data_IF_217414103846
#
_entry.id   IF_217414103846
#
_cell.length_a   1.000
_cell.length_b   1.000
_cell.length_c   1.000
_cell.angle_alpha   90.00
_cell.angle_beta   90.00
_cell.angle_gamma   90.00
#
_symmetry.space_group_name_H-M   'P 1'
#
loop_
_entity.id
_entity.type
_entity.pdbx_description
1 polymer ?
#
# COMPACT_ATOMS: atom_id res chain seq x y z
N UNK A 1 8.45 -23.60 -14.56
CA UNK A 1 7.25 -22.89 -13.72
C UNK A 1 6.16 -22.49 -14.56
N UNK A 2 5.31 -23.10 -14.08
CA UNK A 2 4.57 -22.57 -14.87
C UNK A 2 3.67 -20.83 -14.57
N UNK A 3 3.72 -20.30 -15.03
CA UNK A 3 3.24 -18.67 -14.85
C UNK A 3 1.76 -18.82 -14.58
N UNK A 4 1.58 -18.61 -13.29
CA UNK A 4 0.25 -18.46 -12.78
C UNK A 4 -0.22 -17.39 -13.39
N UNK A 5 -1.67 -17.70 -13.82
CA UNK A 5 -2.53 -16.37 -14.60
C UNK A 5 -3.12 -15.85 -13.52
N UNK A 6 -2.80 -14.38 -13.56
CA UNK A 6 -3.62 -13.66 -12.48
C UNK A 6 -4.41 -12.45 -13.09
N UNK A 7 -5.13 -12.21 -12.70
CA UNK A 7 -6.24 -10.68 -12.94
C UNK A 7 -5.92 -9.47 -12.04
N UNK A 8 -6.07 -7.92 -12.51
CA UNK A 8 -5.89 -6.80 -11.74
C UNK A 8 -7.05 -5.99 -12.15
N UNK A 9 -7.87 -5.86 -11.10
CA UNK A 9 -8.69 -5.08 -11.43
C UNK A 9 -9.36 -3.97 -10.38
N UNK A 10 -10.21 -3.06 -10.31
CA UNK A 10 -10.67 -2.16 -9.37
C UNK A 10 -11.33 -3.51 -7.99
N UNK A 11 -11.43 -2.73 -6.86
CA UNK A 11 -11.71 -3.31 -5.79
C UNK A 11 -13.26 -2.67 -5.34
N UNK A 12 -14.23 -3.97 -5.76
CA UNK A 12 -15.47 -3.76 -5.79
C UNK A 12 -16.27 -4.06 -3.71
N UNK A 13 -17.19 -3.32 -3.66
CA UNK A 13 -17.85 -3.75 -2.58
C UNK A 13 -17.88 -5.78 -2.42
N UNK A 14 -18.24 -6.65 -3.49
CA UNK A 14 -18.48 -7.57 -3.38
C UNK A 14 -16.94 -8.05 -3.02
N UNK A 15 -16.19 -8.05 -2.91
CA UNK A 15 -14.92 -8.18 -2.50
C UNK A 15 -14.34 -8.38 -1.19
N UNK A 16 -15.36 -7.21 -0.47
CA UNK A 16 -14.87 -7.15 0.99
C UNK A 16 -14.54 -8.09 1.56
N UNK A 17 -15.20 -9.05 1.78
CA UNK A 17 -15.30 -10.96 2.86
C UNK A 17 -14.00 -11.45 2.51
N UNK A 18 -12.71 -11.23 1.06
CA UNK A 18 -12.10 -11.66 0.82
C UNK A 18 -10.58 -10.41 0.98
N UNK A 19 -11.11 -9.31 1.28
CA UNK A 19 -9.99 -8.03 1.59
C UNK A 19 -9.70 -8.46 2.91
N UNK A 20 -11.37 -8.28 3.62
CA UNK A 20 -11.22 -8.56 5.05
C UNK A 20 -10.40 -9.79 5.04
N UNK A 21 -10.75 -10.81 4.89
CA UNK A 21 -9.79 -11.75 5.63
C UNK A 21 -8.21 -11.58 5.03
N UNK A 22 -7.91 -11.39 4.16
CA UNK A 22 -6.36 -11.09 3.67
C UNK A 22 -5.79 -10.13 4.31
N UNK A 23 -6.63 -9.12 4.60
CA UNK A 23 -6.08 -8.23 5.43
C UNK A 23 -5.59 -8.77 7.48
N UNK A 24 -6.76 -9.53 7.66
CA UNK A 24 -6.84 -10.28 8.88
C UNK A 24 -5.48 -10.90 9.19
N UNK A 25 -5.32 -11.40 7.95
CA UNK A 25 -3.59 -12.42 8.17
C UNK A 25 -2.70 -11.63 8.15
N UNK A 26 -2.62 -10.16 7.85
CA UNK A 26 -1.81 -9.24 8.20
C UNK A 26 -1.79 -9.02 9.06
N UNK A 27 -2.53 -8.37 9.95
CA UNK A 27 -2.46 -8.68 10.99
C UNK A 27 -1.99 -9.18 12.18
N UNK A 28 -2.60 -10.95 12.12
CA UNK A 28 -2.31 -11.58 12.58
C UNK A 28 -0.36 -11.94 12.71
N UNK A 29 -0.10 -11.73 11.22
CA UNK A 29 1.50 -12.00 11.46
C UNK A 29 2.17 -10.66 12.25
N UNK A 30 1.29 -10.08 13.25
CA UNK A 30 2.17 -8.84 13.81
C UNK A 30 3.35 -8.20 13.05
N UNK A 31 3.19 -8.16 12.23
CA UNK A 31 4.72 -7.83 11.20
C UNK A 31 3.92 -6.58 10.09
N UNK A 32 2.45 -6.77 9.53
CA UNK A 32 1.99 -5.58 8.52
C UNK A 32 1.92 -4.54 9.30
N UNK A 33 1.45 -4.22 10.64
CA UNK A 33 0.44 -3.12 10.50
C UNK A 33 0.44 -2.52 12.52
N UNK A 34 -0.07 -1.66 12.65
CA UNK A 34 -0.38 -1.33 13.99
C UNK A 34 -1.76 -1.76 14.64
N UNK A 35 -2.42 -1.92 13.21
CA UNK A 35 -3.80 -2.60 13.50
C UNK A 35 -4.21 -3.42 14.23
N UNK A 36 -5.10 -3.96 15.47
CA UNK A 36 -5.20 -5.14 16.35
C UNK A 36 -6.63 -5.84 15.67
N UNK A 37 -7.40 -4.71 14.74
CA UNK A 37 -8.67 -5.51 14.38
C UNK A 37 -8.70 -5.07 12.80
N UNK A 38 -9.71 -5.65 12.07
CA UNK A 38 -10.07 -5.27 10.74
C UNK A 38 -11.32 -4.56 10.70
N UNK A 39 -11.46 -3.37 10.54
CA UNK A 39 -12.68 -2.42 10.23
C UNK A 39 -13.47 -2.85 9.89
N UNK A 40 -15.01 -2.40 9.83
CA UNK A 40 -16.08 -2.72 9.15
C UNK A 40 -15.63 -2.12 7.46
N UNK A 41 -16.94 -2.57 6.70
CA UNK A 41 -16.87 -1.76 5.31
C UNK A 41 -16.60 -0.62 5.25
N UNK A 42 -17.54 0.12 6.27
CA UNK A 42 -17.81 1.90 5.90
C UNK A 42 -16.73 2.62 6.34
N UNK A 43 -16.28 1.77 7.57
CA UNK A 43 -14.50 2.87 8.18
C UNK A 43 -13.72 2.64 7.04
N UNK A 44 -13.15 1.35 6.56
CA UNK A 44 -12.08 1.17 5.66
C UNK A 44 -12.86 1.94 4.01
N UNK A 45 -13.54 1.90 3.85
CA UNK A 45 -13.61 2.87 3.01
C UNK A 45 -13.64 4.11 2.94
N UNK A 46 -14.18 5.03 4.16
CA UNK A 46 -13.84 6.56 4.36
C UNK A 46 -12.56 6.49 4.38
N UNK A 47 -11.53 5.46 5.10
CA UNK A 47 -10.30 5.57 5.15
C UNK A 47 -9.25 5.49 4.62
N UNK A 48 -10.02 5.17 2.77
CA UNK A 48 -9.11 5.33 2.06
C UNK A 48 -9.29 6.26 0.68
N UNK A 49 -8.22 6.48 0.03
CA UNK A 49 -9.22 7.18 -0.97
C UNK A 49 -10.06 6.85 -1.80
N UNK A 50 -10.89 7.36 -2.87
CA UNK A 50 -11.86 6.84 -3.85
C UNK A 50 -11.32 5.92 -4.67
N UNK A 51 -10.04 6.08 -5.40
CA UNK A 51 -9.63 5.89 -6.54
C UNK A 51 -8.22 4.88 -5.74
N UNK A 52 -7.44 4.00 -7.12
CA UNK A 52 -6.64 3.40 -7.11
C UNK A 52 -6.47 1.78 -5.72
N UNK A 53 -7.88 1.59 -5.38
CA UNK A 53 -8.57 0.08 -5.13
C UNK A 53 -8.19 -0.55 -5.54
N UNK A 54 -7.63 -1.56 -5.16
CA UNK A 54 -6.94 -2.71 -6.27
C UNK A 54 -6.87 -4.33 -5.85
N UNK A 55 -7.73 -5.31 -6.60
CA UNK A 55 -7.48 -6.51 -6.19
C UNK A 55 -7.00 -7.27 -7.11
N UNK A 56 -5.98 -8.16 -7.09
CA UNK A 56 -5.67 -9.31 -7.44
C UNK A 56 -5.99 -10.45 -7.26
N UNK A 57 -6.63 -11.11 -8.28
CA UNK A 57 -7.25 -12.51 -8.55
C UNK A 57 -6.23 -13.51 -9.04
N UNK A 58 -6.43 -15.15 -8.63
CA UNK A 58 -6.11 -15.93 -9.06
C UNK A 58 -7.07 -16.97 -9.44
N UNK A 59 -7.78 -17.76 -10.71
CA UNK A 59 -8.84 -18.48 -10.87
C UNK A 59 -10.37 -17.58 -10.09
N UNK A 60 -10.55 -16.60 -10.19
CA UNK A 60 -11.49 -15.69 -9.82
C UNK A 60 -11.38 -15.43 -8.04
N UNK A 61 -10.99 -15.68 -7.93
CA UNK A 61 -10.29 -15.69 -6.03
C UNK A 61 -9.20 -14.64 -5.80
N UNK A 62 -9.59 -13.58 -5.22
CA UNK A 62 -9.13 -12.60 -4.28
C UNK A 62 -8.04 -13.01 -3.80
N UNK A 63 -6.30 -12.60 -3.99
CA UNK A 63 -5.50 -13.55 -3.62
C UNK A 63 -4.35 -12.28 -2.91
N UNK A 64 -4.97 -10.76 -3.26
CA UNK A 64 -4.26 -9.85 -2.58
C UNK A 64 -4.81 -8.40 -2.81
N UNK A 65 -4.64 -7.24 -2.02
CA UNK A 65 -5.09 -6.08 -2.56
C UNK A 65 -4.41 -4.87 -2.18
N UNK A 66 -4.53 -3.58 -2.64
CA UNK A 66 -3.83 -2.46 -2.76
C UNK A 66 -4.88 -1.24 -2.56
N UNK A 67 -4.12 -0.56 -1.88
CA UNK A 67 -5.06 1.07 -1.79
C UNK A 67 -4.32 2.27 -0.89
N UNK A 68 -4.95 3.03 -1.37
CA UNK A 68 -4.20 4.41 -0.71
C UNK A 68 -4.79 5.20 0.55
N UNK A 69 -4.33 5.73 1.27
CA UNK A 69 -5.21 6.66 2.60
C UNK A 69 -4.38 7.44 2.58
N UNK A 70 -5.05 9.21 2.82
CA UNK A 70 -4.52 10.40 3.18
C UNK A 70 -3.37 10.13 4.11
N UNK A 71 -2.32 10.96 3.77
CA UNK A 71 -1.43 11.16 4.82
C UNK A 71 -1.76 12.32 5.84
N UNK A 72 -2.34 13.55 5.39
CA UNK A 72 -2.85 14.22 5.90
C UNK A 72 -4.16 15.43 5.32
N UNK A 73 -4.80 16.28 5.86
CA UNK A 73 -5.81 16.81 5.76
C UNK A 73 -6.05 17.94 5.15
N UNK A 74 -5.00 18.87 5.70
CA UNK A 74 -4.00 19.55 4.68
C UNK A 74 -3.98 19.64 3.25
N UNK A 75 -4.60 20.79 2.25
CA UNK A 75 -4.77 20.87 1.02
C UNK A 75 -3.35 20.54 0.01
N UNK A 76 -2.22 21.36 1.15
CA UNK A 76 -1.02 21.53 0.39
C UNK A 76 -0.41 20.27 0.07
N UNK A 77 -0.90 19.29 0.80
CA UNK A 77 -0.84 17.64 0.66
C UNK A 77 -1.19 16.45 0.10
N UNK A 78 -1.97 17.04 -0.51
CA UNK A 78 -3.36 16.76 -1.31
C UNK A 78 -3.32 15.38 -2.38
N UNK A 79 -2.03 15.86 -2.97
CA UNK A 79 -1.23 14.36 -3.88
C UNK A 79 -0.37 13.50 -3.32
N UNK A 80 -0.19 13.73 -1.55
CA UNK A 80 0.74 13.11 -0.84
C UNK A 80 -0.21 11.83 -0.55
N UNK A 81 0.07 10.51 -0.24
CA UNK A 81 -0.57 9.49 0.22
C UNK A 81 0.35 8.21 0.36
N UNK A 82 0.29 7.54 1.90
CA UNK A 82 0.11 6.44 1.87
C UNK A 82 -0.02 4.97 1.45
N UNK A 83 0.86 3.98 1.18
CA UNK A 83 0.17 2.84 0.51
C UNK A 83 0.14 2.08 1.58
N UNK A 84 -1.04 0.76 1.20
CA UNK A 84 -1.28 -0.41 1.61
C UNK A 84 -1.17 -1.49 0.88
N UNK A 85 -0.73 -2.25 0.67
CA UNK A 85 -0.05 -3.30 0.01
C UNK A 85 -0.77 -5.14 0.86
N UNK A 86 -1.40 -5.87 0.69
CA UNK A 86 -1.11 -7.20 1.32
C UNK A 86 -1.56 -8.17 0.43
N UNK A 87 -0.81 -9.19 0.44
CA UNK A 87 -1.09 -10.65 -0.03
C UNK A 87 -1.50 -11.68 1.02
N UNK A 88 -2.48 -12.55 0.51
CA UNK A 88 -2.78 -13.67 0.96
C UNK A 88 -1.89 -14.63 1.29
N UNK A 89 -1.91 -14.97 2.61
CA UNK A 89 -0.75 -16.01 3.06
C UNK A 89 -0.09 -16.86 2.12
N UNK A 90 -1.57 -18.00 1.80
CA UNK A 90 -1.24 -19.07 0.93
C UNK A 90 -0.84 -18.42 -0.60
N UNK A 91 -0.49 -17.95 -0.86
CA UNK A 91 -0.43 -16.72 -2.10
C UNK A 91 1.09 -15.74 -2.22
N UNK A 92 1.94 -15.60 -1.26
CA UNK A 92 3.12 -15.14 -0.76
C UNK A 92 4.65 -15.78 -1.93
N UNK A 93 5.17 -15.51 -2.31
CA UNK A 93 6.30 -15.46 -3.05
C UNK A 93 6.36 -15.91 -4.72
N UNK A 94 4.95 -15.29 -4.99
CA UNK A 94 4.45 -15.45 -6.23
C UNK A 94 4.78 -14.10 -7.22
N UNK A 95 5.17 -13.10 -6.46
CA UNK A 95 5.36 -11.50 -6.78
C UNK A 95 4.01 -10.78 -6.95
N UNK A 96 3.19 -11.00 -6.03
CA UNK A 96 1.72 -10.54 -6.24
C UNK A 96 2.09 -9.28 -5.62
N UNK A 97 2.74 -8.94 -4.64
CA UNK A 97 3.37 -7.89 -4.16
C UNK A 97 3.50 -6.64 -4.93
N UNK A 98 4.58 -7.45 -5.82
CA UNK A 98 4.78 -6.54 -7.20
C UNK A 98 4.05 -5.82 -7.60
N UNK A 99 2.90 -6.77 -8.25
CA UNK A 99 2.58 -6.33 -9.21
C UNK A 99 1.30 -5.61 -9.03
N UNK A 100 0.90 -5.36 -7.19
CA UNK A 100 -0.15 -4.85 -6.85
C UNK A 100 -0.01 -3.39 -6.96
N UNK A 101 1.99 -3.38 -6.31
CA UNK A 101 2.39 -2.10 -5.97
C UNK A 101 2.60 -1.11 -7.32
N UNK A 102 3.05 -1.77 -8.32
CA UNK A 102 3.51 -1.43 -9.42
C UNK A 102 2.18 -0.71 -10.14
N UNK A 103 1.21 -1.62 -10.37
CA UNK A 103 -0.41 -1.01 -10.33
C UNK A 103 -0.88 0.56 -9.80
N UNK A 104 -0.20 0.17 -8.31
CA UNK A 104 -0.82 1.09 -7.48
C UNK A 104 -0.17 2.43 -7.89
N UNK A 105 1.24 2.28 -8.03
CA UNK A 105 1.67 3.38 -8.95
C UNK A 105 0.99 4.12 -9.77
N UNK A 106 1.22 3.24 -10.66
CA UNK A 106 0.44 3.62 -11.87
C UNK A 106 -0.86 4.41 -12.17
N UNK A 107 -1.93 3.88 -11.34
CA UNK A 107 -3.04 4.16 -10.83
C UNK A 107 -2.63 5.72 -9.91
N UNK A 108 -1.85 5.75 -9.09
CA UNK A 108 -1.77 6.90 -8.27
C UNK A 108 -1.42 7.98 -9.03
N UNK A 109 -0.57 7.85 -10.37
CA UNK A 109 -0.04 8.79 -11.04
C UNK A 109 -0.97 9.49 -11.63
N UNK A 110 -1.89 8.62 -11.96
CA UNK A 110 -2.73 8.84 -12.95
C UNK A 110 -4.23 10.07 -12.40
N UNK A 111 -4.07 9.80 -10.76
CA UNK A 111 -5.25 10.68 -10.04
C UNK A 111 -4.19 11.96 -9.43
N UNK A 112 -3.12 11.88 -9.98
CA UNK A 112 -2.32 13.42 -9.47
C UNK A 112 -1.55 12.59 -7.84
N UNK A 113 -1.60 11.55 -7.68
CA UNK A 113 -0.44 12.06 -6.13
C UNK A 113 0.57 11.90 -7.03
N UNK A 114 1.62 12.79 -6.52
CA UNK A 114 2.88 13.00 -6.87
C UNK A 114 3.71 12.37 -5.77
N UNK A 115 3.30 12.06 -4.12
CA UNK A 115 4.27 11.57 -3.51
C UNK A 115 3.15 10.22 -2.97
N UNK A 116 4.28 9.04 -2.62
CA UNK A 116 3.45 7.87 -2.33
C UNK A 116 4.57 7.47 -0.87
N UNK A 117 3.98 7.43 0.22
CA UNK A 117 5.14 6.46 1.32
C UNK A 117 4.64 5.54 1.99
N UNK A 118 5.02 5.17 2.92
CA UNK A 118 5.43 3.54 3.27
C UNK A 118 5.96 3.67 4.94
N UNK A 119 4.82 3.30 5.44
CA UNK A 119 5.42 2.59 6.83
C UNK A 119 5.57 1.51 7.65
N UNK A 120 6.99 0.66 7.96
CA UNK A 120 7.05 -0.41 7.44
C UNK A 120 8.05 -0.71 9.19
N UNK A 121 7.53 -1.79 9.23
CA UNK A 121 8.36 -2.53 10.82
C UNK A 121 9.93 -2.85 10.37
N UNK A 122 10.76 -2.51 10.52
CA UNK A 122 11.93 -2.86 10.52
C UNK A 122 12.15 -4.27 10.05
N UNK A 123 11.49 -5.66 10.89
CA UNK A 123 11.27 -6.80 10.97
C UNK A 123 11.16 -7.13 9.59
N UNK A 124 10.31 -6.75 8.70
CA UNK A 124 9.32 -7.25 7.50
C UNK A 124 10.02 -6.57 6.48
N UNK A 125 11.27 -6.86 6.13
CA UNK A 125 12.50 -6.86 5.54
C UNK A 125 12.19 -7.17 3.72
N UNK A 126 11.24 -8.32 3.60
CA UNK A 126 10.58 -8.49 2.34
C UNK A 126 9.43 -6.81 1.99
N UNK A 127 8.63 -6.44 2.44
CA UNK A 127 8.30 -5.63 2.44
C UNK A 127 9.35 -4.45 2.04
N UNK A 128 10.09 -4.40 2.93
CA UNK A 128 11.14 -3.16 2.64
C UNK A 128 11.64 -3.31 0.99
N UNK A 129 12.43 -4.51 0.85
CA UNK A 129 13.01 -4.73 -0.75
C UNK A 129 11.89 -5.00 -1.45
N UNK A 130 10.61 -4.86 -1.21
CA UNK A 130 9.85 -5.26 -2.34
C UNK A 130 9.34 -3.33 -2.76
N UNK A 131 9.51 -2.70 -1.23
CA UNK A 131 8.93 -1.28 -1.77
C UNK A 131 10.40 -0.50 -2.84
N UNK A 132 11.56 -0.48 -2.06
CA UNK A 132 13.01 -0.39 -2.79
C UNK A 132 13.19 -0.67 -4.16
N UNK A 133 12.99 -1.95 -4.59
CA UNK A 133 12.55 -2.42 -5.85
C UNK A 133 11.58 -1.96 -7.03
N UNK A 134 10.65 -1.13 -6.47
CA UNK A 134 9.86 -0.48 -6.96
C UNK A 134 9.95 1.18 -6.72
N UNK A 135 11.26 1.47 -6.60
CA UNK A 135 11.57 2.67 -6.68
C UNK A 135 11.12 3.74 -5.62
N UNK A 136 11.49 3.56 -4.30
CA UNK A 136 11.06 3.73 -2.94
C UNK A 136 12.44 4.18 -2.17
N UNK A 137 12.52 4.74 -1.78
CA UNK A 137 14.19 5.30 -1.05
C UNK A 137 13.74 5.55 0.42
N UNK A 138 14.54 4.96 1.43
CA UNK A 138 14.64 5.11 2.44
C UNK A 138 14.70 6.96 3.32
N UNK A 139 13.57 7.74 3.99
CA UNK A 139 13.99 8.39 4.36
C UNK A 139 14.63 8.51 5.66
N UNK A 140 14.07 7.51 6.62
CA UNK A 140 14.93 7.57 8.09
C UNK A 140 14.00 6.31 8.87
N UNK A 141 14.46 6.03 10.09
CA UNK A 141 13.83 5.40 11.08
C UNK A 141 13.32 5.54 12.62
N UNK A 142 11.89 5.37 12.47
CA UNK A 142 11.22 6.20 13.49
C UNK A 142 11.11 5.47 14.62
N UNK A 143 11.85 5.59 15.90
CA UNK A 143 12.10 4.97 16.79
C UNK A 143 10.73 5.10 17.97
N UNK A 144 10.43 3.84 18.35
CA UNK A 144 9.73 3.70 19.17
C UNK A 144 8.32 4.44 18.95
N UNK A 145 7.68 4.69 17.52
CA UNK A 145 6.95 5.25 17.50
C UNK A 145 5.38 5.00 17.49
N UNK A 146 4.79 3.76 17.90
CA UNK A 146 3.30 3.74 18.63
C UNK A 146 3.84 1.80 19.16
N UNK A 147 3.04 1.97 20.10
CA UNK A 147 2.66 1.01 20.77
C UNK A 147 1.84 -0.56 19.58
N UNK A 148 2.25 -1.56 19.38
CA UNK A 148 1.43 -2.97 19.31
C UNK A 148 1.19 -4.12 20.42
N UNK A 149 0.24 -4.17 21.10
CA UNK A 149 -0.04 -5.15 22.28
C UNK A 149 1.13 -4.67 23.20
N UNK A 150 1.13 -3.28 23.43
CA UNK A 150 2.03 -3.33 24.61
C UNK A 150 3.46 -2.83 24.36
N UNK A 151 3.78 -3.09 23.22
CA UNK A 151 5.09 -3.75 22.93
C UNK A 151 6.07 -1.89 22.08
N UNK A 152 6.96 -1.39 22.33
CA UNK A 152 7.15 -0.05 21.54
C UNK A 152 7.60 -0.85 20.16
N UNK A 153 7.12 -0.31 18.85
CA UNK A 153 7.84 -0.13 17.63
C UNK A 153 8.27 0.77 17.17
N UNK A 154 9.08 0.58 16.26
CA UNK A 154 9.69 1.24 15.26
C UNK A 154 9.04 1.11 13.98
N UNK A 155 8.83 2.11 13.38
CA UNK A 155 9.16 2.08 11.93
C UNK A 155 10.14 2.92 10.96
N UNK A 156 10.15 1.82 9.45
CA UNK A 156 11.33 2.75 8.75
C UNK A 156 10.32 3.50 7.47
N UNK A 157 10.06 4.52 7.48
CA UNK A 157 9.75 5.29 6.09
C UNK A 157 10.53 5.52 5.01
N UNK A 158 9.74 4.48 4.07
CA UNK A 158 10.39 4.58 2.60
C UNK A 158 9.33 6.22 2.08
N UNK A 159 9.70 6.61 0.74
CA UNK A 159 8.95 7.56 -0.20
C UNK A 159 9.14 7.41 -1.03
N UNK A 160 8.30 7.76 -2.49
CA UNK A 160 8.46 7.62 -3.79
C UNK A 160 7.66 8.56 -4.05
N UNK A 161 8.78 10.08 -4.75
CA UNK A 161 8.38 11.15 -5.58
C UNK A 161 7.99 10.48 -6.67
N UNK A 162 7.09 11.22 -7.81
CA UNK A 162 6.57 10.60 -8.91
C UNK A 162 7.20 11.33 -10.10
N UNK A 163 7.91 10.87 -10.73
CA UNK A 163 8.19 12.01 -12.23
C UNK A 163 7.79 12.50 -13.43
N UNK A 164 6.03 11.60 -12.79
CA UNK A 164 5.47 12.19 -14.03
C UNK A 164 4.13 12.72 -14.18
N UNK A 165 4.05 12.92 -12.10
CA UNK A 165 2.98 13.93 -11.94
C UNK A 165 3.35 14.60 -10.65
N UNK A 166 3.14 15.91 -11.00
CA UNK A 166 3.39 17.03 -10.30
C UNK A 166 5.11 17.41 -10.11
N UNK A 167 5.09 17.54 -11.37
CA UNK A 167 6.51 17.65 -11.92
C UNK A 167 6.20 19.24 -12.49
N UNK A 168 6.81 19.81 -11.85
CA UNK A 168 6.91 21.51 -12.42
C UNK A 168 7.45 21.39 -13.92
N UNK A 169 6.63 21.78 -15.17
CA UNK A 169 7.43 22.21 -16.46
C UNK A 169 8.14 23.61 -15.82
N UNK A 170 9.61 23.07 -16.20
CA UNK A 170 10.49 24.00 -15.91
C UNK A 170 10.41 25.54 -16.31
N UNK A 171 9.49 26.55 -15.72
CA UNK A 171 9.24 27.77 -16.00
C UNK A 171 10.76 28.45 -16.46
N UNK A 172 10.25 28.45 -18.08
CA UNK A 172 11.34 29.59 -18.88
C UNK A 172 11.07 30.65 -17.56
N UNK A 173 11.91 30.75 -16.94
CA UNK A 173 12.13 32.31 -16.65
C UNK A 173 12.61 32.97 -17.49
N UNK A 174 11.79 33.91 -17.77
CA UNK A 174 12.64 35.41 -18.53
C UNK A 174 12.93 36.05 -17.95
#
# INVERSE_FOLDING_TARGET
MSRQIYALRSLEVADWEDVRRIYLQGIESGQATFETEVPPWERWNVGHLPFARLVLTVEEKVRGWAALSKVSAREVYAGVAEVSVYVATESQGHGFGRVLLEALIAESEAHGVWMLQASIFPENEASIALHRRSGFREVGRRERIAKLHGVWRDTVLLERRSVVTGADSEGTQN
#
